data_IF_384573630291
#
_entry.id   IF_384573630291
#
_cell.length_a   1.000
_cell.length_b   1.000
_cell.length_c   1.000
_cell.angle_alpha   90.00
_cell.angle_beta   90.00
_cell.angle_gamma   90.00
#
_symmetry.space_group_name_H-M   'P 1'
#
loop_
_entity.id
_entity.type
_entity.pdbx_description
1 polymer ?
#
# COMPACT_ATOMS: atom_id res chain seq x y z
N UNK A 1 -4.71 -13.85 10.62
CA UNK A 1 -5.89 -13.18 10.83
C UNK A 1 -6.93 -12.79 9.94
N UNK A 2 -7.55 -13.06 9.06
CA UNK A 2 -8.36 -12.03 7.91
C UNK A 2 -8.59 -10.95 8.24
N UNK A 3 -8.06 -10.04 7.57
CA UNK A 3 -9.02 -8.57 8.14
C UNK A 3 -10.25 -8.10 7.28
N UNK A 4 -11.25 -8.17 7.97
CA UNK A 4 -12.63 -7.57 7.81
C UNK A 4 -12.63 -6.55 6.56
N UNK A 5 -13.09 -7.16 5.99
CA UNK A 5 -13.33 -6.13 4.91
C UNK A 5 -13.99 -4.70 5.32
N UNK A 6 -14.31 -4.47 6.26
CA UNK A 6 -15.28 -3.62 7.28
C UNK A 6 -13.80 -2.61 7.68
N UNK A 7 -12.81 -3.68 8.33
CA UNK A 7 -11.29 -2.94 8.76
C UNK A 7 -10.59 -2.42 8.04
N UNK A 8 -10.54 -2.86 6.80
CA UNK A 8 -10.26 -2.49 5.42
C UNK A 8 -10.93 -1.19 4.61
N UNK A 9 -11.78 -1.02 5.02
CA UNK A 9 -13.18 0.45 4.69
C UNK A 9 -12.64 1.16 5.42
N UNK A 10 -12.33 0.86 6.95
CA UNK A 10 -12.01 2.25 7.49
C UNK A 10 -10.85 2.50 7.99
N UNK A 11 -9.54 1.76 7.50
CA UNK A 11 -8.46 2.10 7.19
C UNK A 11 -8.00 3.14 6.02
N UNK A 12 -8.79 2.44 4.96
CA UNK A 12 -9.01 3.42 4.15
C UNK A 12 -9.00 4.82 4.28
N UNK A 13 -10.75 5.00 4.38
CA UNK A 13 -10.94 5.91 5.03
C UNK A 13 -10.01 6.97 6.01
N UNK A 14 -9.49 6.38 6.55
CA UNK A 14 -8.60 6.74 7.59
C UNK A 14 -7.11 7.59 6.95
N UNK A 15 -6.54 7.15 5.70
CA UNK A 15 -5.62 7.37 5.53
C UNK A 15 -6.02 8.36 4.23
N UNK A 16 -7.07 8.20 3.73
CA UNK A 16 -7.61 9.68 2.80
C UNK A 16 -7.14 10.74 3.62
N UNK A 17 -7.99 10.29 4.53
CA UNK A 17 -8.15 11.62 5.69
C UNK A 17 -7.19 12.11 5.99
N UNK A 18 -6.05 11.32 6.74
CA UNK A 18 -4.62 12.06 6.90
C UNK A 18 -3.89 12.39 5.39
N UNK A 19 -3.80 11.64 4.24
CA UNK A 19 -3.28 12.01 3.08
C UNK A 19 -4.33 13.73 2.84
N UNK A 20 -5.13 13.43 2.77
CA UNK A 20 -5.69 14.89 2.38
C UNK A 20 -5.95 16.00 3.22
N UNK A 21 -5.91 15.71 4.91
CA UNK A 21 -5.31 17.17 5.85
C UNK A 21 -3.86 17.69 5.60
N UNK A 22 -2.86 16.38 5.25
CA UNK A 22 -1.32 16.60 5.12
C UNK A 22 -1.38 17.19 3.53
N UNK A 23 -2.07 17.07 2.42
CA UNK A 23 -1.60 17.05 1.28
C UNK A 23 -2.48 18.01 0.29
N UNK A 24 -3.33 18.49 1.21
CA UNK A 24 -5.33 19.26 -0.04
C UNK A 24 -4.47 20.64 -0.35
N UNK A 25 -3.44 21.03 -0.10
CA UNK A 25 -3.41 22.34 -1.33
C UNK A 25 -2.25 21.88 -1.92
N UNK A 26 -1.15 21.12 -1.79
CA UNK A 26 -0.59 20.85 -2.58
C UNK A 26 -1.49 19.89 -4.09
N UNK A 27 -2.38 19.21 -3.53
CA UNK A 27 -3.08 18.47 -4.82
C UNK A 27 -4.24 19.06 -5.44
N UNK A 28 -4.58 19.79 -4.61
CA UNK A 28 -5.82 21.44 -5.42
C UNK A 28 -5.03 21.86 -6.36
N UNK A 29 -4.01 22.40 -5.97
CA UNK A 29 -2.81 23.02 -6.87
C UNK A 29 -2.00 22.22 -8.15
N UNK A 30 -1.98 21.23 -7.56
CA UNK A 30 -1.13 20.55 -8.88
C UNK A 30 -2.03 19.83 -9.95
N UNK A 31 -3.74 19.40 -9.24
CA UNK A 31 -4.81 19.24 -10.54
C UNK A 31 -5.07 19.91 -11.17
N UNK A 32 -5.56 21.31 -10.59
CA UNK A 32 -6.67 22.35 -11.35
C UNK A 32 -4.85 22.81 -12.13
N UNK A 33 -3.40 22.85 -12.24
CA UNK A 33 -2.37 23.12 -13.32
C UNK A 33 -2.23 21.95 -14.29
N UNK A 34 -2.69 21.07 -14.31
CA UNK A 34 -2.65 19.78 -15.14
C UNK A 34 -3.92 20.07 -16.33
N UNK A 35 -3.29 19.92 -17.47
CA UNK A 35 -4.12 19.82 -18.51
C UNK A 35 -4.77 18.42 -18.76
N UNK A 36 -5.62 18.33 -19.99
CA UNK A 36 -6.60 17.11 -20.01
C UNK A 36 -5.94 15.91 -19.95
N UNK A 37 -4.52 15.95 -20.91
CA UNK A 37 -3.88 14.40 -21.16
C UNK A 37 -3.12 14.30 -19.34
N UNK A 38 -2.66 15.19 -18.84
CA UNK A 38 -2.37 15.14 -17.51
C UNK A 38 -2.75 14.23 -16.61
N UNK A 39 -4.25 14.61 -16.59
CA UNK A 39 -5.10 14.08 -15.60
C UNK A 39 -5.92 13.16 -16.34
N UNK A 40 -5.55 12.54 -17.70
CA UNK A 40 -6.35 11.66 -17.83
C UNK A 40 -5.11 10.06 -17.50
N UNK A 41 -3.38 10.71 -17.42
CA UNK A 41 -2.30 10.00 -17.46
C UNK A 41 -2.73 9.60 -15.92
N UNK A 42 -2.85 10.40 -14.86
CA UNK A 42 -2.95 10.32 -13.10
C UNK A 42 -3.93 9.16 -13.43
N UNK A 43 -5.52 9.55 -13.77
CA UNK A 43 -6.20 7.91 -14.21
C UNK A 43 -5.53 6.51 -14.77
N UNK A 44 -4.79 6.66 -15.49
CA UNK A 44 -4.24 5.64 -16.17
C UNK A 44 -3.70 4.70 -15.20
N UNK A 45 -2.28 5.40 -14.69
CA UNK A 45 -1.56 4.58 -13.69
C UNK A 45 -1.75 4.05 -12.75
N UNK A 46 -3.22 4.41 -12.39
CA UNK A 46 -3.71 3.99 -10.93
C UNK A 46 -4.40 2.82 -11.11
N UNK A 47 -4.87 2.52 -12.54
CA UNK A 47 -5.85 1.18 -13.56
C UNK A 47 -4.98 0.12 -13.66
N UNK A 48 -5.88 -0.84 -13.19
CA UNK A 48 -5.55 -2.35 -13.73
C UNK A 48 -5.60 -2.25 -15.34
N UNK A 49 -4.18 -2.61 -15.63
CA UNK A 49 -3.92 -2.43 -17.54
C UNK A 49 -4.49 -1.09 -17.72
N UNK A 50 -4.53 -0.01 -16.96
CA UNK A 50 -4.51 1.55 -17.52
C UNK A 50 -5.91 1.96 -17.94
N UNK A 51 -6.75 0.46 -17.91
CA UNK A 51 -8.48 0.76 -18.59
C UNK A 51 -9.07 1.36 -17.06
N UNK A 52 -9.71 2.38 -18.17
CA UNK A 52 -10.61 3.49 -17.07
C UNK A 52 -11.75 3.69 -18.13
N UNK A 53 -12.99 3.91 -17.42
CA UNK A 53 -14.20 4.27 -18.10
C UNK A 53 -14.01 5.49 -19.21
N UNK A 54 -14.33 5.28 -20.02
CA UNK A 54 -14.48 5.95 -21.30
C UNK A 54 -15.49 7.52 -20.50
N UNK A 55 -16.64 7.03 -20.26
CA UNK A 55 -18.06 7.48 -19.70
C UNK A 55 -18.78 7.13 -19.07
N UNK A 56 -19.68 7.56 -17.93
CA UNK A 56 -20.64 7.26 -17.08
C UNK A 56 -20.95 5.56 -17.27
N UNK A 57 -21.64 5.58 -18.38
CA UNK A 57 -21.96 4.41 -19.03
C UNK A 57 -21.26 3.65 -19.76
N UNK A 58 -19.85 3.65 -19.75
CA UNK A 58 -19.25 2.60 -20.32
C UNK A 58 -19.16 1.23 -19.88
N UNK A 59 -19.74 0.35 -20.60
CA UNK A 59 -20.00 -1.34 -20.16
C UNK A 59 -18.32 -1.70 -20.53
N UNK A 60 -17.31 -1.20 -21.23
CA UNK A 60 -16.29 -2.06 -21.40
C UNK A 60 -15.61 -3.01 -20.42
N UNK A 61 -15.31 -1.98 -19.38
CA UNK A 61 -14.82 -2.55 -18.29
C UNK A 61 -15.91 -3.58 -16.87
N UNK A 62 -16.77 -4.23 -17.58
CA UNK A 62 -17.78 -4.78 -16.86
C UNK A 62 -19.02 -4.03 -15.90
N UNK A 63 -18.64 -4.68 -15.00
CA UNK A 63 -19.39 -4.15 -13.78
C UNK A 63 -18.93 -2.84 -12.90
N UNK A 64 -17.77 -2.30 -13.60
CA UNK A 64 -17.26 -1.04 -13.16
C UNK A 64 -18.40 0.22 -12.72
N UNK A 65 -18.69 0.34 -14.27
CA UNK A 65 -19.91 1.21 -14.10
C UNK A 65 -20.76 1.46 -13.83
N UNK A 66 -21.44 0.08 -12.92
CA UNK A 66 -22.79 -0.23 -12.18
C UNK A 66 -22.09 0.73 -10.35
N UNK A 67 -20.96 0.38 -10.28
CA UNK A 67 -20.16 1.04 -9.12
C UNK A 67 -19.82 2.28 -8.99
N UNK A 68 -19.29 3.03 -9.92
CA UNK A 68 -18.34 3.71 -9.77
C UNK A 68 -18.48 4.83 -10.57
N UNK A 69 -19.61 5.18 -11.69
CA UNK A 69 -19.76 5.90 -13.21
C UNK A 69 -19.48 6.67 -12.79
N UNK A 70 -19.03 8.11 -11.92
CA UNK A 70 -18.79 8.98 -11.60
C UNK A 70 -17.15 8.91 -11.94
N UNK A 71 -16.77 7.92 -12.01
CA UNK A 71 -14.97 7.60 -11.72
C UNK A 71 -14.73 7.58 -13.18
N UNK A 72 -14.76 8.48 -14.26
CA UNK A 72 -14.33 8.26 -15.72
C UNK A 72 -13.68 9.42 -16.30
N UNK A 73 -13.24 8.92 -17.41
CA UNK A 73 -12.12 9.62 -18.12
C UNK A 73 -12.80 11.55 -18.70
N UNK A 74 -13.91 11.22 -19.22
CA UNK A 74 -15.11 12.04 -20.03
C UNK A 74 -14.90 12.96 -18.94
N UNK A 75 -15.86 12.73 -17.46
CA UNK A 75 -16.06 14.02 -16.51
C UNK A 75 -14.87 14.46 -15.92
N UNK A 76 -13.86 13.46 -15.30
CA UNK A 76 -12.62 14.04 -14.43
C UNK A 76 -11.66 14.54 -15.19
N UNK A 77 -11.52 14.25 -16.78
CA UNK A 77 -9.92 14.91 -17.33
C UNK A 77 -10.62 16.00 -18.07
N UNK A 78 -12.37 17.00 -17.84
CA UNK A 78 -12.09 17.90 -18.13
C UNK A 78 -11.37 19.49 -17.46
N UNK A 79 -10.63 19.94 -17.94
CA UNK A 79 -10.08 21.02 -17.42
C UNK A 79 -11.06 21.92 -16.30
N UNK A 80 -12.55 21.97 -16.76
CA UNK A 80 -12.92 23.20 -16.02
C UNK A 80 -14.22 22.17 -14.92
N UNK A 81 -13.75 20.80 -15.01
CA UNK A 81 -14.25 20.20 -13.97
C UNK A 81 -13.40 19.89 -12.48
N UNK A 82 -14.22 20.17 -11.51
CA UNK A 82 -13.53 20.31 -10.15
C UNK A 82 -14.20 18.57 -10.01
N UNK A 83 -14.60 18.02 -10.58
CA UNK A 83 -15.15 16.60 -10.50
C UNK A 83 -14.22 15.88 -9.23
N UNK A 84 -13.24 15.21 -10.05
CA UNK A 84 -12.29 14.35 -8.98
C UNK A 84 -12.29 15.37 -7.66
N UNK A 85 -11.87 16.98 -7.57
CA UNK A 85 -11.52 17.45 -6.36
C UNK A 85 -13.11 17.21 -5.33
N UNK A 86 -13.63 17.42 -5.45
CA UNK A 86 -15.54 17.61 -5.04
C UNK A 86 -15.58 16.24 -4.57
N UNK A 87 -15.27 14.79 -5.42
CA UNK A 87 -15.53 13.44 -5.15
C UNK A 87 -14.29 13.36 -3.73
N UNK A 88 -13.45 13.63 -3.20
CA UNK A 88 -12.10 13.66 -3.13
C UNK A 88 -12.42 14.48 -1.51
N UNK A 89 -12.54 15.50 -1.52
CA UNK A 89 -12.89 16.60 -0.22
C UNK A 89 -13.99 15.97 0.47
N UNK A 90 -15.27 15.52 -0.33
CA UNK A 90 -16.32 14.62 0.27
C UNK A 90 -15.75 13.58 1.20
N UNK A 91 -15.52 12.35 0.18
CA UNK A 91 -15.15 11.07 0.70
C UNK A 91 -13.84 11.55 1.95
N UNK A 92 -12.83 12.52 2.29
CA UNK A 92 -12.09 12.63 3.10
C UNK A 92 -12.42 13.58 4.21
N UNK A 93 -13.57 14.43 4.03
CA UNK A 93 -13.91 15.28 4.99
C UNK A 93 -15.54 14.73 5.75
N UNK A 94 -16.46 13.59 5.38
CA UNK A 94 -16.89 13.00 5.97
C UNK A 94 -17.10 11.56 6.15
N UNK A 95 -18.17 11.46 7.09
CA UNK A 95 -18.04 10.15 7.74
C UNK A 95 -18.59 8.87 6.98
N UNK A 96 -18.32 7.59 6.95
CA UNK A 96 -19.03 6.75 6.32
C UNK A 96 -20.46 6.88 6.17
N UNK A 97 -20.96 6.90 7.17
CA UNK A 97 -22.47 7.00 7.39
C UNK A 97 -22.74 8.45 6.53
N UNK A 98 -22.07 9.51 6.50
CA UNK A 98 -22.57 10.81 5.71
C UNK A 98 -22.54 10.29 4.03
N UNK A 99 -21.10 9.98 3.78
CA UNK A 99 -20.59 8.91 2.54
C UNK A 99 -21.85 8.47 1.85
N UNK A 100 -22.98 7.70 2.88
CA UNK A 100 -23.99 6.38 2.51
C UNK A 100 -25.11 7.43 2.62
N UNK A 101 -24.87 8.30 3.15
CA UNK A 101 -26.78 9.22 2.81
C UNK A 101 -26.35 9.99 1.91
N UNK A 102 -25.30 10.92 1.63
CA UNK A 102 -24.87 12.10 0.32
C UNK A 102 -23.90 11.85 -0.24
N UNK A 103 -23.78 12.33 -1.21
CA UNK A 103 -22.29 12.44 -2.41
C UNK A 103 -22.16 13.66 -2.02
N UNK A 104 -21.30 14.05 -2.89
CA UNK A 104 -20.62 15.57 -3.41
C UNK A 104 -21.39 16.14 -3.85
N UNK A 105 -21.15 17.53 -3.43
CA UNK A 105 -22.03 18.61 -3.81
C UNK A 105 -23.62 18.37 -3.82
N UNK A 106 -24.16 17.80 -3.05
CA UNK A 106 -25.64 17.70 -2.61
C UNK A 106 -26.15 16.33 -4.06
N UNK A 107 -24.98 15.48 -4.09
CA UNK A 107 -25.44 14.34 -4.92
C UNK A 107 -26.21 13.15 -4.38
N UNK A 108 -26.43 12.27 -4.79
CA UNK A 108 -26.84 11.43 -4.15
C UNK A 108 -25.55 10.22 -3.32
N UNK A 109 -25.83 10.28 -2.29
CA UNK A 109 -25.09 8.62 -1.75
C UNK A 109 -24.68 7.58 -2.36
N UNK A 110 -23.80 6.67 -1.39
CA UNK A 110 -23.84 5.12 -2.07
C UNK A 110 -24.97 4.64 -1.83
N UNK A 111 -25.71 4.45 -1.02
CA UNK A 111 -27.09 4.27 -0.97
C UNK A 111 -27.76 3.86 -2.31
N UNK A 112 -28.17 5.40 -2.61
CA UNK A 112 -29.63 5.93 -3.85
C UNK A 112 -28.59 5.97 -5.08
N UNK A 113 -27.48 5.53 -5.09
CA UNK A 113 -26.70 5.41 -6.01
C UNK A 113 -26.50 3.94 -6.62
N UNK A 114 -26.34 3.06 -5.62
CA UNK A 114 -25.85 1.19 -5.76
C UNK A 114 -27.48 0.91 -5.80
N UNK A 115 -28.60 1.33 -4.99
CA UNK A 115 -30.24 1.12 -4.72
C UNK A 115 -30.26 0.95 -6.37
N UNK A 116 -30.38 2.41 -7.14
CA UNK A 116 -30.79 2.79 -8.21
C UNK A 116 -30.45 1.71 -9.58
N UNK A 117 -28.76 1.59 -9.19
CA UNK A 117 -28.21 0.47 -10.36
C UNK A 117 -28.95 -0.58 -10.13
N UNK A 118 -28.68 -1.40 -9.06
CA UNK A 118 -29.11 -2.53 -9.10
C UNK A 118 -30.67 -2.96 -9.16
N UNK A 119 -31.51 -1.63 -9.29
CA UNK A 119 -32.92 -2.13 -9.78
C UNK A 119 -33.07 -2.32 -11.35
N UNK A 120 -31.46 -0.98 -12.13
CA UNK A 120 -31.95 -0.77 -13.51
C UNK A 120 -31.46 -2.49 -14.21
N UNK A 121 -30.51 -2.66 -13.20
CA UNK A 121 -29.02 -3.77 -13.94
C UNK A 121 -28.75 -4.93 -13.46
N UNK A 122 -29.92 -5.16 -12.76
CA UNK A 122 -30.39 -6.79 -12.15
C UNK A 122 -28.73 -7.30 -11.65
N UNK A 123 -28.47 -6.54 -10.84
CA UNK A 123 -26.83 -6.66 -10.67
C UNK A 123 -27.22 -8.38 -9.84
N UNK A 124 -26.25 -9.51 -10.07
CA UNK A 124 -26.17 -10.18 -9.13
C UNK A 124 -25.82 -10.47 -8.01
N UNK A 125 -26.31 -11.16 -7.12
CA UNK A 125 -26.29 -11.02 -5.96
C UNK A 125 -25.40 -12.64 -5.18
N UNK A 126 -24.23 -12.42 -4.89
CA UNK A 126 -23.25 -14.28 -4.20
C UNK A 126 -24.20 -14.68 -3.54
N UNK A 127 -25.29 -15.23 -3.11
CA UNK A 127 -25.82 -16.28 -1.78
C UNK A 127 -27.34 -15.75 -1.87
N UNK A 128 -27.99 -16.60 -0.89
CA UNK A 128 -28.96 -16.61 -0.32
C UNK A 128 -29.15 -15.85 0.69
N UNK A 129 -29.58 -14.50 0.58
CA UNK A 129 -29.56 -13.98 1.56
C UNK A 129 -30.74 -13.56 2.40
N UNK A 130 -31.51 -14.57 2.49
CA UNK A 130 -33.11 -14.98 3.06
C UNK A 130 -32.97 -14.56 4.70
N UNK A 131 -34.07 -13.28 4.88
CA UNK A 131 -33.66 -13.05 6.92
C UNK A 131 -32.23 -12.02 6.44
N UNK A 132 -31.32 -12.02 5.89
CA UNK A 132 -29.84 -11.54 6.30
C UNK A 132 -29.89 -9.99 5.92
N UNK A 133 -29.55 -8.93 7.07
CA UNK A 133 -29.77 -7.15 7.01
C UNK A 133 -28.29 -6.91 7.33
N UNK A 134 -27.86 -5.47 6.57
CA UNK A 134 -26.81 -4.79 7.09
C UNK A 134 -27.38 -3.66 7.58
N UNK A 135 -26.85 -3.08 8.57
CA UNK A 135 -26.75 -2.04 9.39
C UNK A 135 -26.08 -0.94 9.39
N UNK A 136 -26.25 0.37 9.00
CA UNK A 136 -25.57 1.22 8.25
C UNK A 136 -25.61 2.06 9.31
N UNK A 137 -25.85 2.56 10.46
CA UNK A 137 -25.51 3.83 11.39
C UNK A 137 -24.34 4.00 12.11
N UNK A 138 -24.29 5.19 13.16
CA UNK A 138 -23.78 5.81 13.60
C UNK A 138 -23.21 4.93 14.62
N UNK A 139 -21.51 4.32 14.74
CA UNK A 139 -21.03 3.65 15.44
C UNK A 139 -21.46 1.99 15.29
N UNK A 140 -22.38 1.88 14.37
CA UNK A 140 -22.48 0.61 13.83
C UNK A 140 -22.51 -0.02 12.47
N UNK A 141 -21.59 0.61 11.48
CA UNK A 141 -21.53 0.45 10.26
C UNK A 141 -20.98 -0.18 9.04
N UNK A 142 -21.44 -0.92 8.40
CA UNK A 142 -21.72 -2.06 8.18
C UNK A 142 -21.77 -3.72 8.50
N UNK A 143 -22.55 -4.05 9.95
CA UNK A 143 -22.41 -4.72 10.64
C UNK A 143 -23.55 -5.78 10.04
N UNK A 144 -23.26 -7.06 10.02
CA UNK A 144 -24.44 -7.76 9.45
C UNK A 144 -25.01 -8.61 10.06
N UNK A 145 -26.36 -8.94 10.24
CA UNK A 145 -27.16 -10.08 10.85
C UNK A 145 -27.72 -10.99 10.14
N UNK A 146 -27.98 -12.25 10.71
CA UNK A 146 -29.09 -12.98 10.28
C UNK A 146 -30.16 -13.38 11.25
N UNK A 147 -31.44 -13.22 10.55
CA UNK A 147 -33.07 -13.50 11.80
C UNK A 147 -33.12 -14.76 11.37
N UNK A 148 -33.42 -15.52 12.32
CA UNK A 148 -34.11 -16.98 12.29
C UNK A 148 -35.37 -16.66 11.87
N UNK A 149 -35.65 -17.64 10.57
CA UNK A 149 -37.82 -17.71 10.36
C UNK A 149 -38.18 -18.08 11.45
N UNK A 150 -38.56 -17.48 12.87
CA UNK A 150 -39.26 -18.20 13.96
C UNK A 150 -40.33 -17.02 13.91
N UNK A 151 -41.14 -17.13 14.85
CA UNK A 151 -42.20 -16.13 15.23
C UNK A 151 -41.16 -15.30 15.99
N UNK A 152 -40.45 -15.71 16.70
CA UNK A 152 -39.67 -13.96 17.79
C UNK A 152 -38.73 -13.42 16.33
N UNK A 153 -38.33 -13.97 15.73
CA UNK A 153 -37.82 -13.60 14.39
C UNK A 153 -38.51 -12.47 13.95
N UNK A 154 -39.65 -13.01 13.36
CA UNK A 154 -41.01 -12.02 12.57
C UNK A 154 -41.17 -10.87 13.77
N UNK A 155 -41.63 -10.80 14.64
CA UNK A 155 -41.75 -10.23 15.57
C UNK A 155 -40.50 -8.99 16.11
N UNK A 156 -39.19 -9.51 15.96
CA UNK A 156 -37.87 -8.83 15.95
C UNK A 156 -38.07 -7.90 15.27
N UNK A 157 -37.88 -8.17 14.23
CA UNK A 157 -38.43 -7.97 12.47
C UNK A 157 -39.05 -6.79 12.65
N UNK A 158 -40.21 -6.94 12.83
CA UNK A 158 -41.69 -6.46 12.84
C UNK A 158 -41.16 -4.30 14.17
N UNK A 159 -40.76 -5.15 14.80
CA UNK A 159 -40.42 -4.22 16.24
C UNK A 159 -39.16 -2.89 15.27
N UNK A 160 -38.44 -4.12 14.10
CA UNK A 160 -37.39 -2.46 13.64
C UNK A 160 -37.73 -2.14 12.34
N UNK A 161 -39.30 -2.14 12.09
CA UNK A 161 -39.94 -1.56 10.84
C UNK A 161 -39.29 0.02 10.83
N UNK A 162 -39.43 0.80 11.78
CA UNK A 162 -38.59 2.18 11.43
C UNK A 162 -37.17 2.42 10.73
N UNK A 163 -36.35 1.74 11.59
CA UNK A 163 -35.22 1.54 11.33
C UNK A 163 -34.74 1.02 9.41
N UNK A 164 -35.81 0.16 8.84
CA UNK A 164 -36.39 -0.70 7.71
C UNK A 164 -36.51 0.59 6.46
N UNK A 165 -37.81 1.44 7.19
CA UNK A 165 -38.32 3.10 6.54
C UNK A 165 -37.25 3.69 6.28
N UNK A 166 -36.51 3.96 7.67
CA UNK A 166 -35.42 5.40 6.93
C UNK A 166 -34.27 5.01 6.41
N UNK A 167 -34.20 3.20 5.85
CA UNK A 167 -32.98 2.74 5.61
C UNK A 167 -31.61 2.23 6.62
N UNK A 168 -31.80 2.54 7.80
CA UNK A 168 -30.52 2.24 8.36
C UNK A 168 -30.43 0.73 8.47
N UNK A 169 -31.41 0.04 8.13
CA UNK A 169 -31.02 -1.39 7.93
C UNK A 169 -31.31 -1.21 6.57
N UNK A 170 -30.98 -2.67 5.80
CA UNK A 170 -31.14 -2.82 4.57
C UNK A 170 -30.71 -4.60 4.20
N UNK A 171 -31.50 -4.87 3.05
CA UNK A 171 -30.99 -6.41 3.01
C UNK A 171 -29.07 -6.14 2.82
N UNK A 172 -29.01 -7.88 3.20
CA UNK A 172 -27.25 -7.93 2.93
C UNK A 172 -27.09 -7.91 1.83
N UNK A 173 -27.83 -8.29 0.56
CA UNK A 173 -27.34 -8.17 -0.62
C UNK A 173 -27.27 -6.64 -1.38
N UNK A 174 -27.76 -5.79 -0.77
CA UNK A 174 -27.55 -4.35 -1.09
C UNK A 174 -26.67 -3.46 -0.31
N UNK A 175 -26.47 -4.07 0.85
CA UNK A 175 -25.40 -3.74 1.90
C UNK A 175 -23.77 -4.08 1.57
N UNK A 176 -23.58 -5.44 0.75
CA UNK A 176 -22.12 -5.30 0.06
C UNK A 176 -21.98 -4.73 -1.06
N UNK A 177 -22.91 -4.77 -1.74
CA UNK A 177 -22.38 -3.64 -2.95
C UNK A 177 -22.55 -2.42 -2.87
N UNK A 178 -22.86 -1.71 -1.56
CA UNK A 178 -22.68 -0.25 -0.98
C UNK A 178 -21.04 -0.72 -0.45
N UNK A 179 -20.80 -1.39 0.48
CA UNK A 179 -19.06 -1.66 0.59
C UNK A 179 -18.42 -1.66 -0.16
N UNK A 180 -18.56 -2.71 -0.84
CA UNK A 180 -17.87 -2.74 -2.18
C UNK A 180 -17.64 -1.32 -3.50
N UNK A 181 -18.69 -0.29 -3.49
CA UNK A 181 -18.00 1.12 -3.97
C UNK A 181 -17.61 1.37 -2.65
N UNK A 182 -17.83 1.74 -1.77
CA UNK A 182 -16.82 2.67 -0.84
C UNK A 182 -15.64 2.34 -1.31
N UNK A 183 -15.15 0.83 -0.80
CA UNK A 183 -13.82 0.21 -0.83
C UNK A 183 -13.42 0.70 -1.84
N UNK A 184 -13.93 0.65 -3.40
CA UNK A 184 -13.24 0.89 -5.04
C UNK A 184 -13.04 2.52 -4.45
N UNK A 185 -13.43 2.96 -4.41
CA UNK A 185 -13.20 4.65 -4.46
C UNK A 185 -12.38 5.18 -3.43
N UNK A 186 -12.79 4.62 -2.41
CA UNK A 186 -11.61 4.88 -1.11
C UNK A 186 -10.48 4.40 -1.58
N UNK A 187 -10.02 3.48 -2.28
CA UNK A 187 -8.51 2.69 -2.90
C UNK A 187 -8.26 3.81 -3.79
N UNK A 188 -9.01 3.96 -4.83
CA UNK A 188 -8.55 4.64 -6.02
C UNK A 188 -8.24 6.05 -5.89
N UNK A 189 -8.98 6.88 -4.72
CA UNK A 189 -8.70 8.34 -4.24
C UNK A 189 -7.15 8.17 -4.07
N UNK A 190 -7.14 7.51 -2.81
CA UNK A 190 -5.68 6.94 -1.63
C UNK A 190 -4.76 7.27 -2.80
N UNK A 191 -4.61 6.41 -3.67
CA UNK A 191 -3.59 5.92 -4.92
C UNK A 191 -3.93 7.14 -5.94
N UNK A 192 -4.84 7.26 -6.02
CA UNK A 192 -5.04 8.92 -7.29
C UNK A 192 -4.01 10.33 -6.22
N UNK A 193 -3.94 10.74 -5.00
CA UNK A 193 -3.26 11.57 -4.02
C UNK A 193 -1.82 11.47 -4.80
N UNK A 194 -1.33 10.04 -4.29
CA UNK A 194 0.03 10.00 -4.37
C UNK A 194 0.79 9.65 -6.12
N UNK A 195 -0.21 9.32 -6.98
CA UNK A 195 -0.21 9.84 -8.62
C UNK A 195 0.10 11.64 -8.55
N UNK A 196 -0.73 12.22 -8.20
CA UNK A 196 -1.10 13.44 -8.62
C UNK A 196 0.18 14.04 -7.61
N UNK A 197 0.41 13.96 -6.65
CA UNK A 197 1.86 14.36 -6.08
C UNK A 197 3.17 14.34 -6.75
N UNK A 198 3.13 12.86 -7.45
CA UNK A 198 4.81 12.30 -7.79
C UNK A 198 4.85 13.07 -9.54
N UNK A 199 3.61 13.02 -10.31
CA UNK A 199 3.83 13.77 -11.15
C UNK A 199 4.22 15.17 -11.25
N UNK A 200 3.93 15.61 -10.34
CA UNK A 200 4.10 17.56 -10.12
C UNK A 200 5.37 16.90 -9.38
N UNK A 201 6.19 16.34 -8.85
CA UNK A 201 7.46 16.30 -9.07
C UNK A 201 8.28 15.81 -9.92
N UNK A 202 7.85 14.56 -10.64
CA UNK A 202 8.54 14.86 -11.74
C UNK A 202 8.61 15.77 -13.02
N UNK A 203 7.26 16.67 -12.80
CA UNK A 203 6.79 18.48 -14.21
C UNK A 203 8.01 18.88 -13.55
N UNK A 204 8.29 19.22 -12.51
CA UNK A 204 9.26 20.34 -11.80
C UNK A 204 10.50 19.75 -12.06
N UNK A 205 11.24 18.59 -11.89
CA UNK A 205 12.14 17.98 -11.86
C UNK A 205 12.80 18.02 -13.83
N UNK A 206 11.57 17.62 -14.37
CA UNK A 206 12.01 17.61 -15.97
C UNK A 206 12.16 19.30 -16.01
N UNK A 207 11.81 20.39 -15.63
CA UNK A 207 11.94 21.79 -15.79
C UNK A 207 13.47 22.38 -15.17
N UNK A 208 13.71 21.60 -14.66
CA UNK A 208 14.95 21.78 -14.27
C UNK A 208 16.41 21.17 -14.66
N UNK A 209 15.49 19.54 -15.14
CA UNK A 209 16.87 19.07 -16.34
C UNK A 209 16.89 19.27 -17.77
N UNK A 210 17.19 20.01 -17.88
CA UNK A 210 17.61 20.04 -19.34
C UNK A 210 19.39 20.46 -19.03
N UNK A 211 19.86 18.92 -19.39
CA UNK A 211 21.04 18.14 -19.35
C UNK A 211 21.39 17.69 -17.93
N UNK A 212 21.07 16.06 -18.23
CA UNK A 212 22.34 15.22 -17.20
C UNK A 212 22.18 13.78 -18.26
N UNK A 213 22.89 13.26 -18.83
CA UNK A 213 23.73 11.87 -19.44
C UNK A 213 22.59 10.84 -18.33
N UNK A 214 22.00 9.88 -19.22
CA UNK A 214 21.52 8.51 -18.35
C UNK A 214 22.74 7.98 -17.77
N UNK A 215 22.65 7.74 -16.52
CA UNK A 215 23.85 6.34 -16.33
C UNK A 215 23.78 5.01 -17.00
N UNK A 216 25.04 4.60 -17.50
CA UNK A 216 24.61 3.39 -18.33
C UNK A 216 24.46 2.11 -17.55
N UNK A 217 23.43 1.48 -17.41
CA UNK A 217 23.10 0.52 -16.58
C UNK A 217 24.09 -1.14 -17.46
N UNK A 218 24.76 -1.62 -16.60
CA UNK A 218 26.10 -2.41 -16.91
C UNK A 218 25.35 -3.15 -15.89
N UNK A 219 25.19 -4.33 -16.76
CA UNK A 219 24.49 -5.82 -16.28
C UNK A 219 25.80 -6.63 -15.23
N UNK A 220 25.10 -7.06 -14.37
CA UNK A 220 26.04 -7.75 -13.28
C UNK A 220 26.48 -8.88 -13.68
N UNK A 221 27.59 -9.47 -13.67
CA UNK A 221 28.05 -10.77 -14.53
C UNK A 221 27.68 -11.87 -13.61
N UNK A 222 26.89 -12.75 -14.10
CA UNK A 222 26.28 -14.11 -13.58
C UNK A 222 27.73 -14.93 -13.55
N UNK A 223 28.48 -14.83 -12.99
CA UNK A 223 29.59 -16.04 -12.27
C UNK A 223 29.36 -16.91 -11.19
N UNK A 224 28.20 -17.98 -10.72
CA UNK A 224 28.72 -18.50 -9.80
C UNK A 224 30.01 -19.17 -10.01
N UNK A 225 30.94 -18.79 -9.43
CA UNK A 225 32.22 -19.25 -9.04
C UNK A 225 32.39 -20.25 -8.24
N UNK A 226 33.07 -21.83 -9.18
CA UNK A 226 33.17 -22.66 -7.63
C UNK A 226 34.45 -21.86 -6.65
N UNK A 227 33.97 -22.82 -5.52
CA UNK A 227 34.95 -22.11 -4.19
C UNK A 227 35.77 -22.89 -4.57
N UNK A 228 36.75 -22.09 -4.71
CA UNK A 228 38.17 -22.19 -4.45
C UNK A 228 38.29 -21.41 -3.23
N UNK A 229 38.91 -22.21 -2.42
CA UNK A 229 39.36 -22.16 -0.91
C UNK A 229 40.29 -20.94 -1.10
N UNK A 230 40.19 -19.68 -1.34
CA UNK A 230 41.03 -18.77 -0.86
C UNK A 230 42.10 -18.81 0.03
N UNK A 231 43.06 -19.26 0.20
CA UNK A 231 43.78 -19.38 1.71
C UNK A 231 43.84 -17.83 2.06
N UNK A 232 43.04 -16.95 2.68
CA UNK A 232 43.39 -15.54 2.50
C UNK A 232 44.23 -14.90 3.84
N UNK A 233 45.00 -14.65 3.94
CA UNK A 233 46.07 -13.72 5.42
C UNK A 233 44.99 -13.07 5.92
N UNK A 234 45.31 -13.15 7.68
CA UNK A 234 43.97 -12.46 8.65
C UNK A 234 44.37 -10.52 7.75
N UNK A 235 45.56 -10.29 7.08
CA UNK A 235 45.52 -9.16 7.15
C UNK A 235 44.44 -8.91 5.71
N UNK A 236 43.91 -9.60 4.74
CA UNK A 236 43.37 -9.87 3.98
C UNK A 236 41.79 -9.83 4.17
N UNK A 237 41.87 -10.44 5.51
CA UNK A 237 40.11 -10.74 6.25
C UNK A 237 39.42 -9.20 7.12
N UNK A 238 40.69 -8.93 7.41
CA UNK A 238 40.64 -7.55 8.13
C UNK A 238 40.05 -6.20 7.33
N UNK A 239 41.11 -6.57 5.88
CA UNK A 239 40.21 -5.65 5.01
C UNK A 239 39.19 -5.71 4.12
N UNK A 240 38.57 -7.22 4.21
CA UNK A 240 37.40 -7.49 3.43
C UNK A 240 36.13 -6.83 4.57
N UNK A 241 36.29 -7.42 5.74
CA UNK A 241 35.72 -6.96 6.93
C UNK A 241 35.62 -5.33 7.17
N UNK A 242 36.33 -4.83 7.08
CA UNK A 242 36.40 -3.50 6.98
C UNK A 242 35.67 -2.36 5.32
N UNK A 243 35.74 -3.11 4.69
CA UNK A 243 35.08 -2.60 3.43
C UNK A 243 34.22 -3.30 3.20
N UNK A 244 33.43 -4.58 3.62
CA UNK A 244 32.02 -4.48 4.09
C UNK A 244 31.47 -3.90 5.13
N UNK A 245 31.83 -3.41 6.40
CA UNK A 245 31.13 -2.25 6.89
C UNK A 245 31.73 -0.77 6.44
N UNK A 246 32.15 -0.59 5.73
CA UNK A 246 31.89 0.98 4.83
C UNK A 246 30.65 0.62 4.07
N UNK A 247 30.87 -0.48 3.27
CA UNK A 247 29.78 -0.25 2.15
C UNK A 247 28.28 0.13 2.89
N UNK A 248 28.01 -0.97 4.06
CA UNK A 248 26.83 -1.04 4.87
C UNK A 248 26.71 1.23 5.37
N UNK A 249 27.86 1.08 5.78
CA UNK A 249 28.16 2.49 6.52
C UNK A 249 27.72 3.28 5.80
N UNK A 250 28.13 3.35 3.93
CA UNK A 250 27.91 4.08 2.67
C UNK A 250 26.20 4.03 2.38
N UNK A 251 25.49 2.67 2.21
CA UNK A 251 24.35 2.29 1.93
C UNK A 251 23.55 2.70 3.11
N UNK A 252 23.63 2.85 4.24
CA UNK A 252 22.75 3.94 5.54
C UNK A 252 22.85 5.11 5.53
N UNK A 253 23.91 6.00 4.62
CA UNK A 253 24.32 6.96 4.42
C UNK A 253 22.89 7.71 3.46
N UNK A 254 23.21 6.89 2.23
CA UNK A 254 22.23 6.55 0.84
C UNK A 254 20.66 6.79 1.44
N UNK A 255 20.42 5.89 2.33
CA UNK A 255 19.18 5.63 2.52
C UNK A 255 18.79 7.04 3.33
N UNK A 256 19.64 8.00 4.28
CA UNK A 256 19.51 9.26 4.79
C UNK A 256 18.89 10.28 4.36
N UNK A 257 19.92 10.82 2.91
CA UNK A 257 20.31 11.51 2.35
C UNK A 257 19.89 11.45 0.68
N UNK A 258 19.48 10.12 0.27
CA UNK A 258 18.89 10.22 -1.18
C UNK A 258 17.18 9.85 -1.14
N UNK A 259 16.20 10.61 -1.14
CA UNK A 259 15.21 10.29 -1.36
C UNK A 259 14.40 8.92 -2.18
N UNK A 260 15.27 8.79 -3.44
CA UNK A 260 14.97 7.77 -4.41
C UNK A 260 15.49 6.20 -3.49
N UNK A 261 16.71 6.49 -2.95
CA UNK A 261 16.93 5.17 -2.37
C UNK A 261 16.32 4.56 -1.68
N UNK A 262 15.93 5.34 -0.32
CA UNK A 262 14.83 5.36 0.60
C UNK A 262 13.87 4.51 -0.05
N UNK A 263 12.91 5.34 -0.65
CA UNK A 263 12.46 4.97 -1.48
C UNK A 263 12.46 3.25 -2.12
N UNK A 264 13.10 3.51 -2.88
CA UNK A 264 13.07 1.60 -3.42
C UNK A 264 13.25 0.97 -2.57
N UNK A 265 13.85 1.46 -1.54
CA UNK A 265 14.41 0.24 -0.19
C UNK A 265 13.14 -0.42 0.67
N UNK A 266 12.46 1.23 0.92
CA UNK A 266 10.94 0.51 1.45
C UNK A 266 10.62 -0.26 0.61
N UNK A 267 10.12 0.29 -0.82
CA UNK A 267 9.32 -0.37 -2.16
C UNK A 267 9.30 -2.17 -2.14
N UNK A 268 11.05 -2.09 -2.14
CA UNK A 268 11.18 -3.77 -1.76
C UNK A 268 11.17 -4.32 -0.67
N UNK A 269 10.99 -3.79 0.44
CA UNK A 269 10.92 -4.11 2.06
C UNK A 269 9.14 -4.61 2.01
N UNK A 270 8.50 -3.59 1.22
CA UNK A 270 7.21 -3.61 1.58
C UNK A 270 6.50 -4.37 0.81
N UNK A 271 6.88 -4.58 -0.64
CA UNK A 271 6.35 -5.93 -1.43
C UNK A 271 7.17 -7.20 -1.35
N UNK A 272 8.02 -7.52 -0.59
CA UNK A 272 8.10 -8.81 -0.08
C UNK A 272 7.77 -9.15 1.48
N UNK A 273 6.44 -8.61 1.99
CA UNK A 273 5.67 -9.19 2.90
C UNK A 273 4.80 -10.50 2.18
N UNK A 274 4.90 -11.40 3.47
CA UNK A 274 4.21 -12.86 2.75
C UNK A 274 2.73 -12.36 2.56
N UNK A 275 2.44 -11.22 2.98
CA UNK A 275 0.25 -11.35 2.81
C UNK A 275 0.04 -10.49 1.11
N UNK A 276 1.63 -9.79 0.59
CA UNK A 276 1.40 -9.07 -0.54
C UNK A 276 2.30 -10.13 -1.44
N UNK A 277 2.54 -11.17 -1.65
CA UNK A 277 3.27 -12.84 -2.20
C UNK A 277 1.94 -13.10 -2.97
N UNK A 278 1.93 -12.78 -4.64
CA UNK A 278 1.48 -13.30 -5.08
C UNK A 278 0.70 -15.11 -4.72
N UNK A 279 -0.28 -15.50 -4.75
CA UNK A 279 -0.29 -16.98 -4.07
C UNK A 279 -0.07 -17.69 -5.38
N UNK A 280 -0.24 -19.33 -5.11
CA UNK A 280 0.00 -20.32 -6.34
C UNK A 280 -0.41 -20.15 -7.79
N UNK A 281 -1.57 -19.07 -7.56
CA UNK A 281 -2.44 -19.01 -8.64
C UNK A 281 -2.54 -17.26 -9.39
N UNK A 282 -0.93 -16.71 -8.92
CA UNK A 282 -0.44 -15.34 -8.89
C UNK A 282 -1.73 -14.25 -8.33
N UNK A 283 -2.59 -14.55 -7.10
CA UNK A 283 -3.51 -13.64 -6.56
C UNK A 283 -2.77 -13.37 -5.66
N UNK A 284 -2.60 -11.84 -5.96
CA UNK A 284 -2.30 -11.37 -4.09
C UNK A 284 -3.18 -10.91 -3.71
N UNK A 285 -3.40 -10.07 -2.27
CA UNK A 285 -3.67 -8.78 -1.31
C UNK A 285 -3.33 -7.71 -2.12
N UNK A 286 -4.24 -7.11 -2.64
CA UNK A 286 -3.98 -5.74 -3.21
C UNK A 286 -3.66 -4.28 -1.98
N UNK A 287 -2.68 -4.01 -2.07
CA UNK A 287 -2.04 -3.24 -0.77
C UNK A 287 -2.75 -1.74 -1.26
N UNK A 288 -3.37 -1.64 -0.09
CA UNK A 288 -3.76 -0.26 -0.50
C UNK A 288 -3.78 0.38 1.19
N UNK A 289 -3.00 0.08 1.86
CA UNK A 289 -3.45 0.85 3.24
C UNK A 289 -2.03 1.05 3.76
N UNK A 290 -1.77 2.59 4.33
CA UNK A 290 -0.52 2.95 4.61
C UNK A 290 0.22 2.39 6.20
N UNK A 291 -0.79 1.58 6.80
CA UNK A 291 -0.28 1.13 8.04
C UNK A 291 1.14 0.07 7.96
N UNK A 292 0.94 -0.45 6.82
CA UNK A 292 2.22 -1.28 6.18
C UNK A 292 3.90 -0.34 6.01
N UNK A 293 3.50 0.73 5.41
CA UNK A 293 4.53 1.73 5.04
C UNK A 293 5.39 1.95 6.28
N UNK A 294 4.77 2.12 7.85
CA UNK A 294 5.34 2.64 8.76
C UNK A 294 6.61 1.74 8.90
N UNK A 295 6.44 0.22 9.47
CA UNK A 295 6.86 -1.27 9.58
C UNK A 295 8.01 -1.40 8.49
N UNK A 296 7.53 -0.99 6.92
CA UNK A 296 8.86 -1.68 6.35
C UNK A 296 9.80 -0.15 6.37
N UNK A 297 9.82 0.91 6.32
CA UNK A 297 10.69 2.23 6.67
C UNK A 297 11.18 1.46 7.68
N UNK A 298 10.66 1.29 9.16
CA UNK A 298 11.73 0.73 10.28
C UNK A 298 12.55 -0.47 9.98
N UNK A 299 11.97 -1.43 9.46
CA UNK A 299 12.72 -2.27 8.96
C UNK A 299 13.43 -2.25 8.05
N UNK A 300 13.65 -1.71 7.23
CA UNK A 300 14.66 -1.19 5.93
C UNK A 300 16.14 -0.42 6.55
N UNK A 301 15.46 0.69 7.80
CA UNK A 301 16.53 1.30 8.41
C UNK A 301 17.13 0.22 9.34
N UNK A 302 16.14 -0.54 10.30
CA UNK A 302 16.84 -1.48 11.32
C UNK A 302 17.94 -2.62 10.65
N UNK A 303 17.40 -2.95 9.35
CA UNK A 303 18.35 -4.18 8.94
C UNK A 303 19.88 -3.27 8.17
N UNK A 304 20.06 -2.29 7.84
CA UNK A 304 21.10 -1.45 7.43
C UNK A 304 21.69 -1.18 9.08
N UNK A 305 21.25 -1.03 9.74
CA UNK A 305 21.67 -0.42 11.28
C UNK A 305 22.32 -1.96 12.01
N UNK A 306 21.14 -3.01 11.71
CA UNK A 306 21.75 -4.20 12.10
C UNK A 306 23.22 -4.74 11.58
N UNK A 307 23.14 -4.79 10.21
CA UNK A 307 24.66 -5.35 9.51
C UNK A 307 25.82 -4.34 10.04
N UNK A 308 25.29 -2.91 9.95
CA UNK A 308 26.83 -2.42 10.46
C UNK A 308 27.22 -3.01 11.73
N UNK A 309 26.19 -2.95 12.44
CA UNK A 309 26.50 -3.28 14.10
C UNK A 309 27.34 -4.44 14.21
N UNK A 310 27.17 -6.02 13.33
CA UNK A 310 27.71 -7.05 13.11
C UNK A 310 29.08 -6.96 13.03
N UNK A 311 29.06 -6.17 11.79
CA UNK A 311 30.39 -5.87 11.01
C UNK A 311 30.96 -5.17 12.05
N UNK A 312 31.17 -4.18 12.48
CA UNK A 312 31.39 -3.28 13.47
C UNK A 312 32.35 -4.99 14.52
N UNK A 313 31.25 -5.42 15.16
CA UNK A 313 31.73 -6.04 16.17
C UNK A 313 32.49 -7.30 15.68
N UNK A 314 32.70 -8.03 14.30
CA UNK A 314 33.58 -9.02 13.15
C UNK A 314 34.55 -7.99 13.01
N UNK A 315 35.00 -6.73 12.89
CA UNK A 315 36.16 -5.87 12.77
C UNK A 315 36.99 -5.69 14.09
N UNK A 316 36.14 -5.69 15.07
CA UNK A 316 36.87 -5.79 16.69
C UNK A 316 37.28 -6.78 16.83
N UNK A 317 36.59 -7.75 16.42
CA UNK A 317 37.22 -9.45 16.85
C UNK A 317 38.12 -9.64 15.90
N UNK A 318 38.34 -8.96 15.00
CA UNK A 318 39.60 -9.69 13.77
C UNK A 318 40.67 -8.53 14.60
N UNK A 319 40.64 -6.86 14.92
CA UNK A 319 41.54 -6.62 15.76
C UNK A 319 42.08 -7.05 17.03
N UNK A 320 41.55 -7.73 17.86
CA UNK A 320 42.11 -8.51 18.69
C UNK A 320 42.75 -9.67 18.75
N UNK A 321 42.50 -10.11 17.58
CA UNK A 321 43.39 -11.02 16.96
C UNK A 321 45.04 -10.74 16.32
N UNK A 322 45.27 -9.69 16.24
CA UNK A 322 46.03 -8.56 15.39
C UNK A 322 47.07 -8.79 16.75
N UNK A 323 46.22 -8.38 17.49
CA UNK A 323 47.19 -7.97 18.87
C UNK A 323 48.46 -9.12 19.21
N UNK A 324 48.89 -9.38 19.89
CA UNK A 324 49.87 -10.23 20.15
C UNK A 324 49.56 -11.09 21.35
N UNK A 325 49.28 -12.04 21.20
CA UNK A 325 48.41 -13.12 22.54
C UNK A 325 48.46 -12.97 23.81
N UNK A 326 47.92 -12.39 24.90
CA UNK A 326 47.86 -12.62 26.04
C UNK A 326 48.01 -13.67 26.63
N UNK A 327 46.88 -14.81 26.25
CA UNK A 327 46.90 -16.41 26.44
C UNK A 327 46.16 -16.97 25.14
N UNK A 328 46.77 -18.40 24.91
CA UNK A 328 45.71 -19.09 24.31
C UNK A 328 44.10 -19.48 24.38
N UNK A 329 43.69 -19.25 25.62
CA UNK A 329 42.84 -19.26 26.03
C UNK A 329 41.52 -18.13 25.84
N UNK A 330 42.41 -16.82 25.36
CA UNK A 330 41.91 -15.69 25.24
C UNK A 330 41.56 -15.77 23.56
N UNK A 331 42.56 -16.02 22.79
CA UNK A 331 42.65 -16.52 20.97
C UNK A 331 41.26 -17.53 21.13
N UNK A 332 40.76 -18.50 21.98
CA UNK A 332 40.45 -19.39 21.75
C UNK A 332 39.09 -18.40 21.72
N UNK A 333 38.89 -17.58 22.78
CA UNK A 333 37.35 -17.05 22.72
C UNK A 333 37.14 -16.05 22.27
N UNK A 334 38.14 -15.50 21.48
CA UNK A 334 37.93 -14.74 20.09
C UNK A 334 37.54 -15.09 19.07
N UNK A 335 38.38 -16.21 18.69
CA UNK A 335 38.17 -16.92 17.41
C UNK A 335 36.50 -17.64 17.83
N UNK A 336 36.24 -18.06 18.93
CA UNK A 336 34.64 -18.51 19.44
C UNK A 336 33.38 -17.47 18.77
N UNK A 337 33.96 -16.20 19.22
CA UNK A 337 32.71 -15.31 18.76
C UNK A 337 32.73 -15.48 17.70
N UNK A 338 34.14 -14.68 16.77
CA UNK A 338 34.02 -14.54 15.56
C UNK A 338 32.93 -15.38 14.94
N UNK A 339 33.31 -16.68 15.45
CA UNK A 339 32.58 -17.81 14.64
C UNK A 339 31.27 -18.03 14.90
N UNK A 340 30.89 -16.94 15.87
CA UNK A 340 29.13 -17.30 16.05
C UNK A 340 28.62 -15.35 15.34
N UNK A 341 29.09 -14.44 15.45
CA UNK A 341 29.40 -13.40 14.65
C UNK A 341 28.67 -13.76 12.98
N UNK A 342 29.61 -14.14 12.51
CA UNK A 342 30.28 -14.41 11.14
C UNK A 342 28.68 -15.67 10.94
N UNK A 343 27.96 -16.62 11.99
CA UNK A 343 27.16 -17.17 11.39
C UNK A 343 25.91 -16.49 11.60
N UNK A 344 25.90 -15.56 12.99
CA UNK A 344 24.90 -14.42 13.03
C UNK A 344 24.44 -13.56 11.72
N UNK A 345 25.62 -13.05 11.06
CA UNK A 345 25.87 -12.42 9.65
C UNK A 345 25.02 -13.55 8.41
N UNK A 346 25.53 -14.53 8.12
CA UNK A 346 25.29 -15.68 7.55
C UNK A 346 23.33 -15.35 7.27
N UNK A 347 22.68 -16.70 8.80
CA UNK A 347 21.53 -16.04 9.27
C UNK A 347 20.91 -15.13 8.60
N UNK A 348 21.33 -13.54 8.94
CA UNK A 348 20.34 -12.18 8.82
C UNK A 348 20.28 -12.13 6.88
N UNK A 349 21.67 -12.32 6.81
CA UNK A 349 21.39 -12.22 5.06
C UNK A 349 20.72 -13.26 4.30
N UNK A 350 20.65 -14.60 4.58
CA UNK A 350 19.87 -15.52 4.07
C UNK A 350 18.66 -14.85 4.58
N UNK A 351 17.98 -14.47 5.72
CA UNK A 351 16.91 -14.29 5.78
C UNK A 351 16.40 -13.23 4.74
N UNK A 352 17.26 -12.19 4.75
CA UNK A 352 16.84 -10.98 4.09
C UNK A 352 16.67 -11.52 2.51
N UNK A 353 17.78 -12.39 1.95
CA UNK A 353 17.46 -12.94 0.31
C UNK A 353 16.60 -13.97 0.49
N UNK A 354 16.18 -14.42 1.10
CA UNK A 354 15.11 -15.42 1.22
C UNK A 354 13.64 -14.72 1.12
N UNK A 355 13.54 -13.12 1.56
CA UNK A 355 12.41 -12.66 1.26
C UNK A 355 12.66 -11.72 0.13
N UNK A 356 13.49 -11.48 -0.66
CA UNK A 356 13.55 -10.87 -1.77
C UNK A 356 13.56 -11.64 -3.11
N UNK A 357 13.62 -13.42 -2.91
CA UNK A 357 13.36 -13.88 -4.29
C UNK A 357 12.01 -14.52 -3.63
#
# INVERSE_FOLDING_TARGET
METSSLDLLEELHGDLKRKWKAHRAKVESAWRSFNKPQRAECMKIGAFEGEVLKHSRDASLGKVCMFIPEWNLKDITDPESNLFLDILKHRATTSLYEQYRSGHNGTAGDLDLIDKTARIRNMPHIGDFKNCFTIFCEGKYGFSLRVTDSQRGKEFLSGLESAFRQRYIIPESLGQLIVQRQLLLLQILNLTIDIVLHQRSETRDRSQLVKRPKPATTPLPSSMSKQVTVKLNPQDLSAIASDQKSSLQEYLSLLRTEPDVLCSSVNMEFFSRPELLPDEKGRSLSVHTDRYIGPAVFQTIYNAVQGIAIWESITGLLDLLEKPPTDKLYKSTVLRELSNMCHFEYDRTQALFRRQI
#
